data_IF_251934447150
#
_entry.id   IF_251934447150
#
_cell.length_a   1.000
_cell.length_b   1.000
_cell.length_c   1.000
_cell.angle_alpha   90.00
_cell.angle_beta   90.00
_cell.angle_gamma   90.00
#
_symmetry.space_group_name_H-M   'P 1'
#
loop_
_entity.id
_entity.type
_entity.pdbx_description
1 polymer ?
#
# COMPACT_ATOMS: atom_id res chain seq x y z
N UNK A 1 -9.91 26.41 -5.14
CA UNK A 1 -9.80 24.70 -5.06
C UNK A 1 -11.13 24.22 -5.04
N UNK A 2 -10.89 23.16 -5.59
CA UNK A 2 -12.15 22.43 -5.25
C UNK A 2 -12.86 21.72 -3.63
N UNK A 3 -13.59 22.60 -3.09
CA UNK A 3 -13.65 22.21 -1.86
C UNK A 3 -13.93 21.01 -1.20
N UNK A 4 -14.45 20.15 -2.16
CA UNK A 4 -14.44 18.35 -1.76
C UNK A 4 -13.29 17.71 -1.81
N UNK A 5 -12.44 17.98 -3.02
CA UNK A 5 -11.14 17.32 -2.86
C UNK A 5 -10.26 17.74 -1.46
N UNK A 6 -10.24 19.35 -1.31
CA UNK A 6 -9.25 19.52 0.15
C UNK A 6 -9.28 19.09 1.04
N UNK A 7 -10.97 19.13 1.40
CA UNK A 7 -11.72 18.64 2.56
C UNK A 7 -11.05 17.12 2.67
N UNK A 8 -11.32 16.30 1.41
CA UNK A 8 -11.30 14.67 1.43
C UNK A 8 -9.50 14.30 1.81
N UNK A 9 -8.46 15.44 1.76
CA UNK A 9 -7.00 15.52 1.78
C UNK A 9 -6.87 16.02 3.10
N UNK A 10 -7.71 17.16 3.89
CA UNK A 10 -7.76 16.86 5.47
C UNK A 10 -8.25 15.64 5.83
N UNK A 11 -9.08 15.37 5.81
CA UNK A 11 -9.64 14.27 6.76
C UNK A 11 -9.08 13.15 6.69
N UNK A 12 -8.06 12.41 5.53
CA UNK A 12 -7.20 11.95 5.29
C UNK A 12 -6.07 11.94 5.89
N UNK A 13 -5.68 13.22 6.29
CA UNK A 13 -4.05 13.85 6.76
C UNK A 13 -4.79 13.31 8.73
N UNK A 14 -5.90 14.09 8.89
CA UNK A 14 -6.04 13.64 10.72
C UNK A 14 -6.25 12.14 10.53
N UNK A 15 -6.71 11.37 9.79
CA UNK A 15 -6.59 9.63 10.09
C UNK A 15 -5.05 9.23 9.92
N UNK A 16 -4.67 9.47 9.09
CA UNK A 16 -3.11 9.29 9.12
C UNK A 16 -2.29 9.36 10.71
N UNK A 17 -2.99 11.02 11.18
CA UNK A 17 -2.04 11.40 12.46
C UNK A 17 -2.93 10.81 13.74
N UNK A 18 -4.25 10.23 13.39
CA UNK A 18 -4.75 9.20 14.50
C UNK A 18 -3.90 7.80 14.20
N UNK A 19 -3.56 7.35 13.04
CA UNK A 19 -3.14 5.85 12.96
C UNK A 19 -1.77 6.20 13.97
N UNK A 20 -1.07 6.93 13.71
CA UNK A 20 0.55 7.64 14.17
C UNK A 20 0.36 8.06 15.29
N UNK A 21 -0.84 8.08 16.50
CA UNK A 21 -0.74 8.58 17.56
C UNK A 21 -0.35 10.01 17.57
N UNK A 22 -1.12 10.90 17.18
CA UNK A 22 -0.49 12.11 16.45
C UNK A 22 0.42 12.51 16.16
N UNK A 23 1.13 11.43 15.41
CA UNK A 23 2.52 12.26 14.58
C UNK A 23 1.63 12.19 13.30
N UNK A 24 2.59 13.16 12.11
CA UNK A 24 2.73 12.94 11.11
C UNK A 24 3.64 12.18 10.21
N UNK A 25 3.31 11.61 9.11
CA UNK A 25 3.63 10.96 8.18
C UNK A 25 5.24 11.61 8.12
N UNK A 26 5.67 12.48 7.82
CA UNK A 26 7.00 13.00 8.04
C UNK A 26 8.05 12.85 9.32
N UNK A 27 7.11 12.98 10.56
CA UNK A 27 7.42 13.29 12.05
C UNK A 27 8.06 11.66 12.06
N UNK A 28 7.45 10.80 11.42
CA UNK A 28 7.53 9.25 11.32
C UNK A 28 8.82 8.64 10.66
N UNK A 29 9.50 9.71 9.76
CA UNK A 29 10.28 9.60 7.95
C UNK A 29 9.48 8.51 7.00
N UNK A 30 8.32 8.68 6.51
CA UNK A 30 7.29 8.17 6.16
C UNK A 30 6.71 9.28 5.44
N UNK A 31 7.58 10.59 5.37
CA UNK A 31 6.66 11.85 4.46
C UNK A 31 6.53 11.91 2.85
N UNK A 32 7.61 11.55 2.52
CA UNK A 32 8.24 11.24 0.52
C UNK A 32 7.24 10.72 -0.18
N UNK A 33 6.08 9.78 0.17
CA UNK A 33 5.88 8.87 -0.48
C UNK A 33 5.34 9.02 -1.92
N UNK A 34 4.62 10.45 -2.13
CA UNK A 34 4.92 11.21 -3.66
C UNK A 34 6.17 10.79 -4.80
N UNK A 35 7.38 11.55 -3.81
CA UNK A 35 8.31 11.41 -4.56
C UNK A 35 8.75 9.92 -5.23
N UNK A 36 8.55 8.77 -3.64
CA UNK A 36 8.87 7.61 -3.92
C UNK A 36 8.35 6.99 -4.77
N UNK A 37 6.27 7.30 -4.97
CA UNK A 37 6.13 6.46 -6.10
C UNK A 37 6.34 7.32 -7.57
N UNK A 38 7.09 8.32 -7.72
CA UNK A 38 7.07 8.98 -8.64
C UNK A 38 8.08 9.11 -9.51
N UNK A 39 9.20 8.59 -8.85
CA UNK A 39 10.92 8.70 -8.96
C UNK A 39 11.42 7.29 -8.53
N UNK A 40 11.01 6.55 -7.68
CA UNK A 40 11.85 5.84 -7.04
C UNK A 40 11.72 4.29 -7.22
N UNK A 41 12.22 3.33 -6.57
CA UNK A 41 11.63 1.47 -6.62
C UNK A 41 10.80 1.32 -5.49
N UNK A 42 10.47 0.00 -6.37
CA UNK A 42 9.88 -0.76 -5.14
C UNK A 42 10.54 -1.25 -3.67
N UNK A 43 11.74 -1.17 -3.96
CA UNK A 43 12.37 -1.07 -2.04
C UNK A 43 12.12 -0.23 -1.43
N UNK A 44 11.99 1.20 -2.43
CA UNK A 44 12.43 2.09 -1.99
C UNK A 44 10.38 2.66 -1.27
N UNK A 45 9.57 2.42 -1.89
CA UNK A 45 8.58 1.54 -1.58
C UNK A 45 8.01 0.88 0.22
N UNK A 46 8.82 -0.13 -0.17
CA UNK A 46 8.31 -0.94 0.67
C UNK A 46 9.08 -0.52 2.02
N UNK A 47 10.22 0.31 2.02
CA UNK A 47 11.07 0.86 3.47
C UNK A 47 10.12 1.63 4.05
N UNK A 48 9.59 2.67 2.71
CA UNK A 48 8.55 4.23 3.51
C UNK A 48 7.18 3.49 3.87
N UNK A 49 6.76 2.12 3.46
CA UNK A 49 5.78 1.66 4.19
C UNK A 49 5.75 1.45 5.42
N UNK A 50 7.45 0.31 5.59
CA UNK A 50 8.17 -0.19 6.52
C UNK A 50 7.93 0.86 8.18
N UNK A 51 8.44 2.05 7.25
CA UNK A 51 8.54 3.09 8.65
C UNK A 51 6.86 3.79 8.75
N UNK A 52 6.34 3.20 8.28
CA UNK A 52 4.79 4.09 8.45
C UNK A 52 4.10 2.95 9.49
N UNK A 53 4.09 1.49 8.68
CA UNK A 53 3.88 0.67 9.72
C UNK A 53 4.53 0.20 11.10
N UNK A 54 5.55 0.23 11.17
CA UNK A 54 6.38 0.76 12.84
C UNK A 54 5.68 1.98 13.57
N UNK A 55 5.24 3.03 12.68
CA UNK A 55 4.64 3.92 13.85
C UNK A 55 3.24 4.02 14.05
N UNK A 56 2.28 2.65 13.74
CA UNK A 56 1.19 3.09 13.80
C UNK A 56 0.57 2.30 15.14
N UNK A 57 -0.14 2.62 16.13
CA UNK A 57 -1.00 2.77 17.31
C UNK A 57 -1.30 1.40 17.14
N UNK A 58 -0.94 0.04 17.46
CA UNK A 58 -1.75 -1.17 16.89
C UNK A 58 -2.63 -1.50 18.36
N UNK A 59 -2.21 -1.02 19.42
CA UNK A 59 -3.49 -1.09 20.29
C UNK A 59 -4.64 0.05 20.04
N UNK A 60 -4.82 0.84 19.48
CA UNK A 60 -5.90 1.72 18.86
C UNK A 60 -6.57 1.23 17.93
N UNK A 61 -5.65 0.76 16.56
CA UNK A 61 -6.06 0.53 15.56
C UNK A 61 -4.66 -0.95 15.16
N UNK A 62 -5.68 -2.38 15.49
CA UNK A 62 -5.07 -3.47 15.03
C UNK A 62 -4.82 -3.77 13.84
N UNK A 63 -3.81 -4.04 12.94
CA UNK A 63 -3.58 -4.74 11.74
C UNK A 63 -3.90 -6.17 11.63
N UNK A 64 -4.79 -6.88 11.12
CA UNK A 64 -5.20 -8.53 11.78
C UNK A 64 -5.08 -9.06 10.39
N UNK A 65 -5.32 -8.48 9.08
CA UNK A 65 -5.33 -9.61 8.10
C UNK A 65 -5.18 -8.07 6.60
N UNK A 66 -5.04 -8.35 5.40
CA UNK A 66 -4.89 -8.08 3.87
C UNK A 66 -5.54 -6.71 4.22
N UNK A 67 -6.88 -7.02 4.05
CA UNK A 67 -7.56 -6.28 4.20
C UNK A 67 -7.30 -4.51 4.96
N UNK A 68 -6.45 -5.02 6.39
CA UNK A 68 -6.05 -4.09 7.36
C UNK A 68 -5.16 -3.02 6.49
N UNK A 69 -4.29 -3.98 6.23
CA UNK A 69 -2.74 -3.46 5.34
C UNK A 69 -2.94 -2.52 4.45
N UNK A 70 -4.06 -3.18 3.44
CA UNK A 70 -4.60 -2.04 2.13
C UNK A 70 -5.24 -0.93 2.98
N UNK A 71 -6.10 -0.91 3.68
CA UNK A 71 -6.70 0.04 4.26
C UNK A 71 -6.05 1.10 4.56
N UNK A 72 -4.94 1.01 5.75
CA UNK A 72 -3.50 2.15 5.98
C UNK A 72 -2.76 2.52 5.36
N UNK A 73 -3.19 1.32 4.08
CA UNK A 73 -2.17 2.31 2.92
C UNK A 73 -2.52 3.15 2.38
N UNK A 74 -4.03 2.23 2.24
CA UNK A 74 -4.80 3.69 1.71
C UNK A 74 -4.67 4.88 1.99
N UNK A 75 -5.37 5.34 3.37
CA UNK A 75 -5.46 6.38 3.75
C UNK A 75 -4.06 7.31 4.33
N UNK A 76 -3.34 6.43 4.18
CA UNK A 76 -1.77 6.93 4.06
C UNK A 76 -1.89 7.65 2.75
N UNK A 77 -2.10 6.93 1.48
CA UNK A 77 -1.58 7.77 -0.03
C UNK A 77 -2.77 8.82 -0.59
N UNK A 78 -4.09 8.53 0.67
CA UNK A 78 -4.67 9.72 0.33
C UNK A 78 -4.61 11.01 1.03
N UNK A 79 -3.86 10.81 2.41
CA UNK A 79 -2.90 12.28 3.06
C UNK A 79 -2.16 12.85 2.59
N UNK A 80 -1.36 11.92 1.82
CA UNK A 80 -0.17 12.54 0.91
C UNK A 80 -0.42 13.17 -0.27
N UNK A 81 -2.38 13.15 -0.72
CA UNK A 81 -2.48 14.13 -1.71
C UNK A 81 -2.93 13.21 -3.01
N UNK A 82 -2.63 11.42 -2.97
CA UNK A 82 -2.66 11.25 -3.90
C UNK A 82 -4.06 10.34 -4.24
N UNK A 83 -4.91 9.56 -5.17
CA UNK A 83 -5.98 8.72 -5.60
C UNK A 83 -6.01 7.32 -5.83
N UNK A 84 -6.01 6.69 -3.79
CA UNK A 84 -5.72 5.54 -4.38
C UNK A 84 -7.29 4.72 -4.59
N UNK A 85 -6.77 3.36 -5.96
CA UNK A 85 -8.11 2.85 -5.55
C UNK A 85 -8.31 1.16 -4.92
N UNK A 86 -9.01 0.64 -4.73
CA UNK A 86 -9.40 -0.49 -4.80
C UNK A 86 -10.34 -1.23 -5.66
N UNK A 87 -9.44 -2.27 -6.05
CA UNK A 87 -10.28 -2.96 -7.21
C UNK A 87 -11.19 -3.61 -6.82
N UNK A 88 -12.48 -3.38 -7.13
CA UNK A 88 -13.93 -3.69 -6.87
C UNK A 88 -14.66 -5.02 -7.66
N UNK A 89 -13.98 -5.46 -8.61
CA UNK A 89 -14.53 -6.76 -9.14
C UNK A 89 -13.65 -7.49 -9.99
N UNK A 90 -12.87 -8.15 -9.45
CA UNK A 90 -12.55 -9.75 -9.39
C UNK A 90 -12.83 -10.63 -8.36
N UNK A 91 -13.62 -12.08 -9.01
CA UNK A 91 -13.64 -12.77 -7.99
C UNK A 91 -12.63 -13.50 -7.10
N UNK A 92 -11.52 -13.23 -7.12
CA UNK A 92 -10.39 -13.26 -6.41
C UNK A 92 -9.81 -12.47 -5.23
N UNK A 93 -10.00 -11.62 -5.27
CA UNK A 93 -10.02 -11.18 -3.77
C UNK A 93 -9.62 -9.00 -4.11
N UNK A 94 -9.89 -9.05 -2.36
CA UNK A 94 -10.01 -7.43 -2.29
C UNK A 94 -9.06 -7.02 -1.47
N UNK A 95 -7.68 -7.15 -1.96
CA UNK A 95 -6.45 -6.66 -1.62
C UNK A 95 -5.36 -6.18 -2.10
N UNK A 96 -5.69 -5.88 -3.88
CA UNK A 96 -5.04 -4.85 -4.19
C UNK A 96 -5.34 -4.00 -4.16
N UNK A 97 -4.56 -2.79 -3.90
CA UNK A 97 -4.77 -1.35 -4.15
C UNK A 97 -3.41 -0.61 -5.44
N UNK A 98 -4.47 0.40 -5.97
CA UNK A 98 -3.88 0.94 -7.27
C UNK A 98 -3.31 2.36 -7.08
N UNK A 99 -2.28 2.47 -7.42
CA UNK A 99 -2.13 4.46 -7.64
C UNK A 99 -1.49 4.94 -8.83
N UNK A 100 -1.95 5.52 -9.63
CA UNK A 100 -1.11 6.30 -10.58
C UNK A 100 -0.54 7.76 -10.22
N UNK A 101 0.83 8.43 -10.31
CA UNK A 101 1.64 8.93 -9.56
C UNK A 101 2.39 9.61 -11.21
N UNK A 102 2.29 10.66 -11.71
CA UNK A 102 2.80 10.98 -13.38
C UNK A 102 2.34 9.94 -13.89
N UNK A 103 3.42 9.72 -14.62
CA UNK A 103 3.18 8.28 -16.03
C UNK A 103 3.66 6.99 -15.54
N UNK A 104 3.29 6.76 -14.05
CA UNK A 104 3.87 5.55 -13.62
C UNK A 104 2.38 5.05 -12.93
N UNK A 105 2.14 3.94 -13.32
CA UNK A 105 0.36 3.18 -12.53
C UNK A 105 1.76 1.74 -11.58
N UNK A 106 1.11 2.12 -10.59
CA UNK A 106 1.49 1.02 -9.03
C UNK A 106 0.31 0.58 -8.69
N UNK A 107 0.46 -0.57 -9.13
CA UNK A 107 -0.43 -2.00 -8.26
C UNK A 107 0.03 -2.95 -7.20
N UNK A 108 -0.36 -2.91 -6.10
CA UNK A 108 0.13 -3.42 -5.20
C UNK A 108 -0.70 -4.45 -4.57
N UNK A 109 0.13 -5.47 -4.53
CA UNK A 109 -0.94 -7.05 -3.90
C UNK A 109 -0.36 -7.61 -2.63
N UNK A 110 -1.32 -7.04 -1.80
CA UNK A 110 -1.11 -7.66 -0.66
C UNK A 110 -1.48 -9.21 -0.18
N UNK A 111 -0.11 -9.57 0.80
CA UNK A 111 -0.25 -10.68 1.73
C UNK A 111 0.09 -10.87 2.95
N UNK A 112 -0.97 -11.29 3.79
CA UNK A 112 -0.48 -11.25 5.30
C UNK A 112 0.31 -12.91 5.59
N UNK A 113 1.47 -13.19 6.21
CA UNK A 113 2.09 -14.05 7.38
C UNK A 113 1.52 -13.76 8.29
N UNK A 114 1.04 -15.16 9.13
CA UNK A 114 1.07 -15.12 10.40
C UNK A 114 2.06 -16.04 10.94
N UNK A 115 2.01 -16.27 11.86
CA UNK A 115 3.31 -17.16 12.35
C UNK A 115 2.74 -19.13 12.39
N UNK A 116 3.93 -19.95 11.84
CA UNK A 116 4.02 -20.91 10.83
C UNK A 116 3.68 -20.76 9.78
N UNK A 117 3.45 -19.64 9.00
CA UNK A 117 3.51 -19.82 7.47
C UNK A 117 3.91 -19.28 7.02
N UNK A 118 4.73 -19.96 5.44
CA UNK A 118 5.55 -19.64 5.20
C UNK A 118 5.76 -18.23 4.08
N UNK A 119 6.49 -17.24 4.11
CA UNK A 119 6.05 -16.07 3.67
C UNK A 119 6.58 -16.16 2.15
N UNK A 120 7.64 -16.89 1.85
CA UNK A 120 7.63 -17.40 0.25
C UNK A 120 6.69 -17.61 -0.63
N UNK A 121 6.22 -18.63 -0.05
CA UNK A 121 4.60 -19.06 -0.65
C UNK A 121 3.60 -18.08 -0.47
N UNK A 122 3.57 -17.38 0.35
CA UNK A 122 2.73 -15.89 0.19
C UNK A 122 3.22 -15.20 -0.83
N UNK A 123 4.51 -14.84 -0.69
CA UNK A 123 4.44 -14.36 -1.97
C UNK A 123 4.21 -14.80 -3.37
N UNK A 124 4.62 -16.06 -3.66
CA UNK A 124 4.32 -16.92 -4.60
C UNK A 124 3.00 -16.75 -5.56
N UNK A 125 1.84 -16.91 -4.69
CA UNK A 125 0.48 -16.56 -4.32
C UNK A 125 -0.28 -15.39 -4.78
N UNK A 126 0.39 -13.61 -4.22
CA UNK A 126 0.87 -12.87 -4.79
C UNK A 126 1.13 -12.49 -6.05
N UNK A 127 2.14 -13.10 -6.22
CA UNK A 127 2.92 -13.13 -7.61
C UNK A 127 2.02 -13.51 -8.57
N UNK A 128 1.55 -14.61 -8.53
CA UNK A 128 0.58 -15.20 -9.77
C UNK A 128 -0.74 -14.51 -9.80
N UNK A 129 -1.46 -13.94 -8.74
CA UNK A 129 -2.97 -12.94 -8.91
C UNK A 129 -2.46 -11.86 -9.53
N UNK A 130 -0.90 -11.30 -9.47
CA UNK A 130 -0.83 -10.00 -10.10
C UNK A 130 -0.06 -10.10 -11.71
N UNK A 131 0.13 -11.65 -12.18
CA UNK A 131 0.47 -12.44 -13.92
C UNK A 131 -1.24 -12.40 -14.21
N UNK A 132 -1.98 -13.34 -13.09
CA UNK A 132 -2.65 -13.23 -13.70
C UNK A 132 -4.31 -11.95 -14.42
N UNK A 133 -3.91 -11.25 -13.47
CA UNK A 133 -4.24 -9.69 -14.39
C UNK A 133 -4.00 -9.06 -15.12
N UNK A 134 -3.04 -9.59 -15.37
CA UNK A 134 -2.02 -9.10 -16.86
C UNK A 134 -3.16 -9.58 -18.31
N UNK A 135 -3.20 -10.46 -18.22
CA UNK A 135 -3.83 -11.26 -19.43
C UNK A 135 -5.29 -10.84 -20.02
N UNK A 136 -5.81 -9.01 -19.61
CA UNK A 136 -6.70 -9.24 -19.98
C UNK A 136 -7.11 -7.62 -20.54
N UNK A 137 -6.23 -6.29 -19.76
CA UNK A 137 -6.47 -5.09 -20.04
C UNK A 137 -4.83 -4.36 -19.89
N UNK A 138 -4.79 -3.49 -21.25
CA UNK A 138 -4.16 -2.33 -21.79
C UNK A 138 -2.70 -3.04 -21.77
N UNK A 139 -2.42 -3.70 -22.97
CA UNK A 139 -0.25 -3.35 -23.05
C UNK A 139 0.09 -2.05 -23.50
N UNK A 140 -0.64 -1.21 -22.80
CA UNK A 140 -0.46 -0.05 -23.51
C UNK A 140 0.22 1.14 -22.34
N UNK A 141 0.29 0.89 -21.32
CA UNK A 141 0.83 1.76 -19.75
C UNK A 141 1.96 1.86 -20.04
N UNK A 142 3.47 2.31 -20.86
CA UNK A 142 4.49 2.11 -20.78
C UNK A 142 5.04 2.48 -19.22
N UNK A 143 4.73 2.53 -18.18
CA UNK A 143 5.07 2.23 -16.69
C UNK A 143 4.40 1.54 -15.45
N UNK A 144 3.78 0.94 -16.24
CA UNK A 144 2.72 -0.71 -14.69
C UNK A 144 4.13 -0.70 -14.41
N UNK A 145 3.74 -0.64 -12.93
CA UNK A 145 4.65 -1.71 -11.86
C UNK A 145 3.93 -1.85 -10.82
N UNK A 146 4.00 -3.83 -10.87
CA UNK A 146 3.67 -4.16 -10.18
C UNK A 146 4.38 -5.16 -8.80
N UNK A 147 3.97 -4.97 -7.38
CA UNK A 147 4.29 -5.19 -6.63
C UNK A 147 3.29 -6.04 -5.62
N UNK A 148 3.76 -7.49 -5.85
CA UNK A 148 3.56 -8.16 -4.65
C UNK A 148 4.31 -8.03 -3.20
N UNK A 149 3.52 -8.22 -1.91
CA UNK A 149 3.98 -7.45 -0.71
C UNK A 149 3.41 -8.64 0.16
N UNK A 150 4.21 -9.12 1.00
CA UNK A 150 3.99 -9.69 2.60
C UNK A 150 4.03 -9.45 3.81
N UNK A 151 3.29 -8.80 4.07
CA UNK A 151 3.20 -8.36 5.19
C UNK A 151 3.47 -9.24 6.75
N UNK A 152 3.67 -9.60 8.13
CA UNK A 152 4.09 -10.32 8.49
C UNK A 152 3.55 -9.53 10.02
N UNK A 153 2.62 -9.72 10.62
CA UNK A 153 1.96 -9.49 11.45
C UNK A 153 2.88 -9.69 12.66
N UNK A 154 2.96 -10.43 12.87
CA UNK A 154 4.42 -10.52 14.29
C UNK A 154 5.23 -9.36 14.14
N UNK A 155 6.67 -9.31 13.36
CA UNK A 155 6.85 -8.62 12.71
C UNK A 155 6.72 -6.96 13.00
N UNK A 156 5.19 -7.41 12.71
CA UNK A 156 5.01 -5.51 11.84
C UNK A 156 5.48 -4.86 10.81
N UNK A 157 5.91 -5.38 9.96
CA UNK A 157 6.65 -5.20 8.51
C UNK A 157 6.65 -5.45 7.34
N UNK A 158 6.69 -5.47 6.17
CA UNK A 158 6.87 -6.22 4.90
C UNK A 158 8.04 -6.93 5.32
N UNK A 159 7.95 -8.44 5.09
CA UNK A 159 9.24 -9.65 5.01
C UNK A 159 9.50 -9.50 3.71
N UNK A 160 8.77 -9.63 3.11
CA UNK A 160 9.37 -10.43 1.72
C UNK A 160 7.98 -9.20 0.39
N UNK A 161 8.75 -8.91 -0.52
CA UNK A 161 8.49 -8.18 -1.77
C UNK A 161 9.07 -8.85 -3.08
N UNK A 162 8.56 -8.62 -4.03
CA UNK A 162 8.54 -8.95 -5.58
C UNK A 162 7.89 -7.64 -6.83
N UNK A 163 9.00 -7.20 -7.56
CA UNK A 163 8.39 -6.63 -8.30
C UNK A 163 8.26 -7.28 -9.82
N UNK A 164 7.05 -7.69 -10.34
CA UNK A 164 6.71 -8.62 -11.56
C UNK A 164 6.68 -8.15 -12.57
#
# INVERSE_FOLDING_TARGET
GHPNLELKKTMAQLYVENLLAGKSAGQVGAGPIVQVLSEESAEALVHILNRLFAAIDYQRYPVRDEASVRAFTQVYFAGAGLEPKVEHHTAHGRSDLEVKVNNRHWILEFKVSRDQENPDQKLEEAVEQLKLKGYGDDSSSENLIKVALVFSLEERKFIRWKEV
#
